data_IF_894373858872
#
_entry.id   IF_894373858872
#
_cell.length_a   1.000
_cell.length_b   1.000
_cell.length_c   1.000
_cell.angle_alpha   90.00
_cell.angle_beta   90.00
_cell.angle_gamma   90.00
#
_symmetry.space_group_name_H-M   'P 1'
#
loop_
_entity.id
_entity.type
_entity.pdbx_description
1 polymer ?
#
# COMPACT_ATOMS: atom_id res chain seq x y z
N UNK A 1 3.09 -4.61 -46.14
CA UNK A 1 4.40 -3.89 -46.82
C UNK A 1 5.51 -3.80 -46.40
N UNK A 2 6.25 -4.90 -46.29
CA UNK A 2 7.68 -5.28 -45.32
C UNK A 2 8.89 -5.16 -46.45
N UNK A 3 9.50 -3.86 -45.82
CA UNK A 3 10.54 -4.32 -47.02
C UNK A 3 12.42 -4.69 -46.06
N UNK A 4 12.52 -5.93 -46.94
CA UNK A 4 13.81 -6.36 -46.59
C UNK A 4 14.43 -6.67 -45.06
N UNK A 5 14.09 -7.84 -44.68
CA UNK A 5 15.10 -8.85 -44.48
C UNK A 5 16.46 -9.42 -45.48
N UNK A 6 17.35 -9.14 -45.29
CA UNK A 6 18.19 -9.28 -46.02
C UNK A 6 18.76 -10.90 -44.90
N UNK A 7 18.71 -12.13 -45.60
CA UNK A 7 19.16 -13.50 -44.85
C UNK A 7 20.51 -13.32 -45.91
N UNK A 8 22.08 -13.21 -45.30
CA UNK A 8 23.14 -13.86 -46.28
C UNK A 8 23.52 -14.93 -45.87
N UNK A 9 22.61 -15.74 -46.84
CA UNK A 9 23.78 -17.25 -47.12
C UNK A 9 25.02 -16.94 -47.42
N UNK A 10 25.90 -17.25 -46.61
CA UNK A 10 27.65 -17.39 -46.19
C UNK A 10 27.68 -18.29 -47.71
N UNK A 11 28.26 -18.64 -48.75
CA UNK A 11 28.61 -19.64 -49.67
C UNK A 11 29.91 -20.24 -48.63
N UNK A 12 30.09 -21.11 -47.92
CA UNK A 12 31.36 -22.08 -48.07
C UNK A 12 32.77 -21.82 -49.04
N UNK A 13 33.07 -20.92 -49.24
CA UNK A 13 34.52 -20.64 -50.12
C UNK A 13 35.73 -21.07 -49.37
N UNK A 14 36.24 -22.44 -50.18
CA UNK A 14 37.35 -22.54 -49.12
C UNK A 14 38.47 -21.91 -50.20
N UNK A 15 39.24 -20.63 -49.71
CA UNK A 15 39.63 -19.94 -50.16
C UNK A 15 40.70 -20.38 -49.82
N UNK A 16 41.87 -21.13 -50.40
CA UNK A 16 43.24 -21.09 -50.36
C UNK A 16 44.29 -20.05 -50.24
N UNK A 17 44.00 -19.73 -48.58
CA UNK A 17 45.24 -18.27 -48.86
C UNK A 17 46.51 -18.67 -49.09
N UNK A 18 46.70 -18.65 -50.00
CA UNK A 18 47.93 -17.89 -50.60
C UNK A 18 48.44 -16.72 -50.56
N UNK A 19 49.87 -17.14 -49.27
CA UNK A 19 50.35 -15.84 -48.98
C UNK A 19 50.21 -14.28 -49.97
N UNK A 20 49.30 -13.54 -50.14
CA UNK A 20 49.37 -12.02 -49.87
C UNK A 20 49.50 -11.33 -48.83
N UNK A 21 51.22 -11.24 -48.89
CA UNK A 21 51.59 -10.28 -48.05
C UNK A 21 50.80 -8.67 -48.46
N UNK A 22 50.86 -8.30 -47.11
CA UNK A 22 50.28 -6.64 -47.53
C UNK A 22 48.39 -6.38 -46.87
N UNK A 23 47.91 -6.89 -46.03
CA UNK A 23 46.65 -5.99 -44.81
C UNK A 23 46.79 -6.74 -43.71
N UNK A 24 47.39 -5.39 -43.06
CA UNK A 24 47.56 -5.54 -41.48
C UNK A 24 45.98 -6.22 -40.86
N UNK A 25 46.26 -7.24 -39.79
CA UNK A 25 45.39 -7.41 -38.82
C UNK A 25 45.09 -5.99 -38.37
N UNK A 26 44.31 -5.80 -37.83
CA UNK A 26 43.74 -4.76 -37.31
C UNK A 26 44.12 -4.83 -35.89
N UNK A 27 45.70 -4.50 -35.35
CA UNK A 27 46.85 -4.17 -34.41
C UNK A 27 45.66 -3.80 -33.29
N UNK A 28 45.23 -4.50 -32.20
CA UNK A 28 45.00 -4.35 -30.91
C UNK A 28 46.07 -3.81 -30.45
N UNK A 29 46.57 -2.58 -30.50
CA UNK A 29 47.76 -1.73 -29.90
C UNK A 29 46.95 -1.80 -28.46
N UNK A 30 47.45 -2.98 -27.35
CA UNK A 30 47.70 -3.02 -26.06
C UNK A 30 48.65 -2.27 -25.31
N UNK A 31 49.58 -2.04 -26.12
CA UNK A 31 50.88 -1.28 -25.50
C UNK A 31 50.71 0.00 -25.53
N UNK A 32 49.21 0.79 -25.83
CA UNK A 32 48.71 2.29 -25.26
C UNK A 32 48.44 2.47 -24.12
N UNK A 33 47.74 1.07 -23.54
CA UNK A 33 47.04 1.21 -22.39
C UNK A 33 48.03 1.36 -21.03
N UNK A 34 49.02 1.26 -20.95
CA UNK A 34 50.23 1.88 -20.13
C UNK A 34 50.87 3.39 -20.49
N UNK A 35 50.36 3.86 -21.20
CA UNK A 35 51.24 5.18 -21.99
C UNK A 35 50.41 6.20 -21.38
N UNK A 36 50.29 6.53 -19.90
CA UNK A 36 49.80 7.78 -19.47
C UNK A 36 50.62 8.95 -20.16
N UNK A 37 49.23 9.36 -21.00
CA UNK A 37 49.94 10.62 -21.90
C UNK A 37 49.08 12.19 -21.12
N UNK A 38 49.58 13.29 -21.11
CA UNK A 38 49.20 14.29 -20.95
C UNK A 38 47.94 14.59 -21.49
N UNK A 39 46.64 14.95 -20.36
CA UNK A 39 45.31 15.51 -21.17
C UNK A 39 45.86 16.69 -22.42
N UNK A 40 45.20 16.98 -23.65
CA UNK A 40 45.52 18.16 -24.44
C UNK A 40 44.34 19.34 -23.31
N UNK A 41 44.84 20.70 -23.89
CA UNK A 41 43.68 21.53 -23.00
C UNK A 41 42.10 21.76 -23.37
N UNK A 42 42.11 21.21 -24.66
CA UNK A 42 40.81 20.94 -25.03
C UNK A 42 40.35 19.88 -24.27
N UNK A 43 40.69 18.73 -23.92
CA UNK A 43 40.25 17.87 -23.01
C UNK A 43 40.11 18.25 -20.95
N UNK A 44 41.05 18.96 -21.06
CA UNK A 44 41.24 19.85 -19.66
C UNK A 44 39.61 20.38 -19.82
N UNK A 45 39.97 21.61 -20.63
CA UNK A 45 38.84 22.21 -20.80
C UNK A 45 37.37 21.75 -20.96
N UNK A 46 37.16 20.81 -21.86
CA UNK A 46 36.00 19.31 -21.47
C UNK A 46 35.12 18.97 -20.03
N UNK A 47 36.63 18.46 -19.54
CA UNK A 47 36.04 18.38 -17.66
C UNK A 47 36.07 18.95 -17.03
N UNK A 48 36.79 20.21 -17.15
CA UNK A 48 36.43 21.28 -16.43
C UNK A 48 34.95 22.07 -16.69
N UNK A 49 34.46 22.17 -17.88
CA UNK A 49 32.79 22.69 -18.18
C UNK A 49 32.10 21.21 -17.84
N UNK A 50 32.67 19.71 -17.79
CA UNK A 50 31.60 19.28 -17.26
C UNK A 50 31.42 19.20 -15.83
N UNK A 51 32.66 19.68 -15.25
CA UNK A 51 32.84 19.45 -13.39
C UNK A 51 31.68 20.55 -12.87
N UNK A 52 31.79 21.85 -14.28
CA UNK A 52 30.99 22.64 -13.49
C UNK A 52 29.66 22.81 -13.34
N UNK A 53 29.33 21.60 -14.78
CA UNK A 53 27.86 21.15 -15.06
C UNK A 53 27.36 20.53 -13.88
N UNK A 54 28.05 19.80 -13.38
CA UNK A 54 27.87 19.06 -12.43
C UNK A 54 27.26 19.95 -10.84
N UNK A 55 28.64 20.45 -10.72
CA UNK A 55 28.04 21.66 -9.87
C UNK A 55 26.86 22.10 -9.27
N UNK A 56 26.76 22.65 -10.19
CA UNK A 56 25.50 24.00 -11.04
C UNK A 56 24.17 22.47 -10.98
N UNK A 57 24.20 21.48 -11.55
CA UNK A 57 22.98 20.08 -10.84
C UNK A 57 23.30 19.78 -9.92
N UNK A 58 23.83 19.97 -8.96
CA UNK A 58 24.15 19.60 -7.30
C UNK A 58 23.51 20.71 -6.60
N UNK A 59 23.66 21.91 -6.81
CA UNK A 59 23.11 22.96 -6.13
C UNK A 59 21.60 22.88 -6.62
N UNK A 60 21.09 22.69 -7.82
CA UNK A 60 19.81 22.45 -7.90
C UNK A 60 19.19 21.42 -7.10
N UNK A 61 19.90 20.21 -7.43
CA UNK A 61 19.29 19.35 -6.16
C UNK A 61 19.50 19.32 -5.11
N UNK A 62 20.07 19.82 -4.60
CA UNK A 62 20.05 20.43 -2.68
C UNK A 62 19.21 21.42 -2.56
N UNK A 63 19.28 22.25 -3.32
CA UNK A 63 18.24 23.38 -3.15
C UNK A 63 16.47 22.90 -2.81
N UNK A 64 16.17 22.00 -4.41
CA UNK A 64 14.86 20.93 -4.58
C UNK A 64 14.57 19.89 -3.38
N UNK A 65 15.63 19.51 -2.38
CA UNK A 65 15.34 18.50 -1.64
C UNK A 65 14.89 19.31 -0.43
N UNK A 66 14.98 20.49 -0.29
CA UNK A 66 14.70 21.01 0.89
C UNK A 66 13.47 22.01 0.32
N UNK A 67 12.79 22.26 -1.19
CA UNK A 67 11.23 22.36 -1.33
C UNK A 67 10.64 21.16 -0.78
N UNK A 68 10.91 19.50 -2.05
CA UNK A 68 10.38 18.93 -1.83
C UNK A 68 10.25 18.51 -0.28
N UNK A 69 10.77 18.50 1.27
CA UNK A 69 10.10 18.35 1.82
C UNK A 69 9.24 19.00 2.43
N UNK A 70 9.43 20.51 2.15
CA UNK A 70 8.15 21.70 2.63
C UNK A 70 7.10 21.37 1.75
N UNK A 71 6.84 20.97 0.49
CA UNK A 71 5.45 20.30 0.02
C UNK A 71 5.20 19.45 0.24
N UNK A 72 6.05 18.44 0.65
CA UNK A 72 5.39 17.23 1.45
C UNK A 72 5.25 17.27 2.97
N UNK A 73 5.70 18.20 3.47
CA UNK A 73 4.96 18.75 4.80
C UNK A 73 3.72 19.53 4.70
N UNK A 74 3.01 20.16 4.07
CA UNK A 74 2.13 20.73 3.48
C UNK A 74 0.65 19.39 3.15
N UNK A 75 1.32 18.50 2.43
CA UNK A 75 0.56 17.39 1.83
C UNK A 75 0.03 16.64 3.38
N UNK A 76 1.16 16.21 4.11
CA UNK A 76 1.05 15.70 5.38
C UNK A 76 -0.20 15.76 5.77
N UNK A 77 -0.68 18.00 6.09
CA UNK A 77 -1.29 18.16 6.68
C UNK A 77 -2.90 17.78 6.34
N UNK A 78 -2.78 17.97 4.75
CA UNK A 78 -3.97 17.26 4.02
C UNK A 78 -4.74 15.98 4.26
N UNK A 79 -3.53 15.07 4.26
CA UNK A 79 -3.53 13.58 4.84
C UNK A 79 -4.23 13.74 5.66
N UNK A 80 -3.70 13.99 6.71
CA UNK A 80 -4.01 14.07 8.23
C UNK A 80 -5.76 14.54 8.41
N UNK A 81 -5.98 15.48 7.52
CA UNK A 81 -7.91 16.30 7.64
C UNK A 81 -8.65 14.87 6.98
N UNK A 82 -7.59 14.31 5.95
CA UNK A 82 -8.61 12.49 5.06
C UNK A 82 -8.67 11.93 6.17
N UNK A 83 -7.62 11.34 7.36
CA UNK A 83 -7.55 10.11 8.14
C UNK A 83 -8.46 10.94 9.42
N UNK A 84 -8.76 12.18 9.90
CA UNK A 84 -9.77 12.22 10.61
C UNK A 84 -11.04 11.98 10.23
N UNK A 85 -11.28 12.64 8.42
CA UNK A 85 -12.42 12.06 8.53
C UNK A 85 -12.96 10.68 8.11
N UNK A 86 -11.86 9.65 7.78
CA UNK A 86 -12.51 8.09 8.07
C UNK A 86 -11.97 7.71 9.17
N UNK A 87 -11.60 7.99 10.78
CA UNK A 87 -11.93 8.43 12.17
C UNK A 87 -13.26 8.77 11.99
N UNK A 88 -13.64 9.94 11.75
CA UNK A 88 -15.23 9.84 12.03
C UNK A 88 -16.45 8.72 11.60
N UNK A 89 -16.04 8.81 10.36
CA UNK A 89 -16.92 7.57 9.23
C UNK A 89 -16.92 6.20 10.46
N UNK A 90 -15.62 5.44 10.53
CA UNK A 90 -15.32 4.87 11.52
C UNK A 90 -16.45 4.50 12.57
N UNK A 91 -16.35 5.41 13.58
CA UNK A 91 -17.43 5.76 14.39
C UNK A 91 -18.63 6.39 14.32
N UNK A 92 -18.88 6.26 13.59
CA UNK A 92 -20.04 6.53 12.60
C UNK A 92 -20.76 5.15 12.14
N UNK A 93 -19.89 4.52 11.37
CA UNK A 93 -20.78 2.60 11.30
C UNK A 93 -20.31 2.10 12.50
N UNK A 94 -19.74 2.04 13.34
CA UNK A 94 -20.03 1.39 14.58
C UNK A 94 -21.04 1.53 15.64
N UNK A 95 -21.30 2.91 15.69
CA UNK A 95 -22.68 3.43 16.12
C UNK A 95 -24.02 3.14 16.04
N UNK A 96 -24.27 2.78 14.68
CA UNK A 96 -24.81 2.42 13.14
C UNK A 96 -25.13 0.36 13.17
N UNK A 97 -24.05 0.05 13.64
CA UNK A 97 -23.88 -1.17 13.91
C UNK A 97 -24.48 -2.17 14.95
N UNK A 98 -24.14 -1.14 16.47
CA UNK A 98 -24.56 -1.40 17.49
C UNK A 98 -26.02 -1.09 17.75
N UNK A 99 -26.68 0.15 17.07
CA UNK A 99 -28.14 0.20 16.79
C UNK A 99 -28.58 -0.51 16.12
N UNK A 100 -28.47 -1.67 15.33
CA UNK A 100 -28.80 -2.62 14.51
C UNK A 100 -29.03 -3.86 15.78
N UNK A 101 -27.52 -4.41 15.89
CA UNK A 101 -27.16 -5.48 17.04
C UNK A 101 -28.67 -5.21 18.29
N UNK A 102 -28.64 -3.93 18.92
CA UNK A 102 -29.50 -3.56 19.63
C UNK A 102 -30.64 -4.09 19.03
N UNK A 103 -31.13 -3.53 18.53
CA UNK A 103 -32.57 -3.36 17.64
C UNK A 103 -32.93 -5.17 17.23
N UNK A 104 -32.04 -5.85 16.75
CA UNK A 104 -32.20 -7.80 16.71
C UNK A 104 -32.23 -8.43 18.24
N UNK A 105 -31.37 -8.00 18.82
CA UNK A 105 -31.61 -8.12 20.05
C UNK A 105 -33.25 -7.83 20.99
N UNK A 106 -33.61 -6.96 20.52
CA UNK A 106 -34.78 -6.87 20.77
C UNK A 106 -35.85 -6.98 20.10
N UNK A 107 -35.99 -7.93 19.35
CA UNK A 107 -37.20 -8.51 18.16
C UNK A 107 -37.24 -9.73 18.89
N UNK A 108 -35.66 -10.53 19.52
CA UNK A 108 -35.51 -11.40 19.67
C UNK A 108 -36.16 -11.72 21.52
N UNK A 109 -35.77 -10.28 22.20
CA UNK A 109 -36.29 -10.48 23.57
C UNK A 109 -38.00 -10.72 23.29
N UNK A 110 -38.29 -10.36 22.39
CA UNK A 110 -39.41 -9.99 22.30
C UNK A 110 -40.80 -11.01 21.84
N UNK A 111 -39.78 -12.10 21.11
CA UNK A 111 -40.41 -13.36 20.68
C UNK A 111 -40.70 -14.23 22.29
N UNK A 112 -39.96 -13.77 23.55
CA UNK A 112 -40.49 -14.46 24.76
C UNK A 112 -41.09 -13.16 26.09
N UNK A 113 -41.61 -12.47 25.54
CA UNK A 113 -42.67 -11.31 25.97
C UNK A 113 -43.10 -11.95 27.67
N UNK A 114 -43.79 -13.21 26.66
CA UNK A 114 -44.71 -13.51 28.29
C UNK A 114 -44.23 -14.94 28.91
N UNK A 115 -42.47 -14.95 28.83
CA UNK A 115 -41.59 -15.94 29.34
C UNK A 115 -41.02 -14.94 30.80
N UNK A 116 -40.99 -13.74 30.67
CA UNK A 116 -40.84 -12.93 31.35
C UNK A 116 -41.31 -12.69 32.71
N UNK A 117 -40.68 -12.84 34.14
CA UNK A 117 -41.38 -12.30 35.45
C UNK A 117 -41.75 -11.12 35.22
N UNK A 118 -43.09 -10.81 36.21
CA UNK A 118 -43.65 -9.91 35.83
C UNK A 118 -42.59 -8.76 36.94
N UNK A 119 -41.46 -9.35 38.01
CA UNK A 119 -40.64 -8.04 38.32
C UNK A 119 -39.69 -7.89 37.32
N UNK A 120 -39.39 -8.41 36.10
CA UNK A 120 -38.41 -7.82 35.09
C UNK A 120 -38.95 -7.36 34.37
N UNK A 121 -37.96 -7.17 33.61
CA UNK A 121 -38.82 -6.08 31.76
C UNK A 121 -37.96 -6.22 30.55
N UNK A 122 -38.37 -6.32 29.92
CA UNK A 122 -37.99 -7.13 28.15
C UNK A 122 -36.29 -6.30 28.27
N UNK A 123 -36.00 -4.62 28.60
CA UNK A 123 -34.80 -4.03 28.52
C UNK A 123 -34.09 -4.15 29.67
N UNK A 124 -34.38 -4.78 30.65
CA UNK A 124 -33.45 -6.07 31.57
C UNK A 124 -32.39 -6.57 30.86
N UNK A 125 -33.27 -7.76 29.94
CA UNK A 125 -32.97 -8.58 29.25
C UNK A 125 -31.98 -8.25 28.13
N UNK A 126 -32.43 -7.17 27.77
CA UNK A 126 -32.05 -6.62 26.32
C UNK A 126 -30.50 -6.51 26.94
N UNK A 127 -30.47 -5.61 27.97
CA UNK A 127 -29.08 -5.01 28.73
C UNK A 127 -28.07 -6.47 28.94
N UNK A 128 -28.38 -7.07 29.87
CA UNK A 128 -27.95 -8.62 29.82
C UNK A 128 -27.07 -9.40 28.53
N UNK A 129 -27.96 -9.38 27.38
CA UNK A 129 -27.82 -9.75 25.93
C UNK A 129 -26.73 -9.10 25.42
N UNK A 130 -26.57 -7.60 25.61
CA UNK A 130 -26.11 -6.76 24.88
C UNK A 130 -24.60 -6.67 25.62
N UNK A 131 -24.34 -7.17 27.17
CA UNK A 131 -23.13 -7.02 27.71
C UNK A 131 -22.60 -8.94 27.08
N UNK A 132 -23.42 -9.70 27.12
CA UNK A 132 -22.57 -11.19 26.86
C UNK A 132 -22.41 -10.84 25.20
N UNK A 133 -22.52 -9.88 24.46
CA UNK A 133 -22.49 -10.04 22.52
C UNK A 133 -21.24 -8.76 22.92
N UNK A 134 -20.94 -7.87 23.71
CA UNK A 134 -19.81 -7.47 23.92
C UNK A 134 -18.89 -8.19 24.75
N UNK A 135 -18.84 -9.19 25.26
CA UNK A 135 -17.91 -9.96 25.84
C UNK A 135 -17.94 -9.28 27.28
N UNK A 136 -18.37 -8.76 28.04
CA UNK A 136 -18.61 -8.40 29.21
C UNK A 136 -18.86 -8.63 30.35
N UNK A 137 -19.66 -10.08 30.12
CA UNK A 137 -20.06 -11.56 30.70
C UNK A 137 -19.85 -12.43 29.89
N UNK A 138 -19.66 -13.64 31.08
CA UNK A 138 -19.88 -14.82 30.88
C UNK A 138 -21.14 -15.19 30.42
N UNK A 139 -21.25 -16.45 29.43
CA UNK A 139 -22.49 -17.30 28.92
C UNK A 139 -22.85 -17.88 30.42
N UNK A 140 -22.21 -18.03 31.00
CA UNK A 140 -22.74 -18.78 32.50
C UNK A 140 -22.89 -17.64 33.53
N UNK A 141 -22.62 -16.65 33.50
CA UNK A 141 -23.11 -15.50 34.50
C UNK A 141 -24.39 -15.04 33.83
N UNK A 142 -24.53 -14.52 32.25
CA UNK A 142 -25.88 -14.54 31.53
C UNK A 142 -26.66 -15.40 31.92
N UNK A 143 -26.67 -16.59 31.45
CA UNK A 143 -27.48 -17.57 31.87
C UNK A 143 -28.33 -17.25 33.34
N UNK A 144 -27.33 -17.08 34.79
CA UNK A 144 -27.78 -17.49 35.75
C UNK A 144 -28.73 -15.62 35.72
N UNK A 145 -28.30 -14.70 34.77
CA UNK A 145 -29.47 -13.40 35.38
C UNK A 145 -30.18 -13.84 34.36
N UNK A 146 -30.34 -14.30 33.14
CA UNK A 146 -31.69 -14.63 32.53
C UNK A 146 -32.36 -15.58 33.28
N UNK A 147 -32.24 -16.42 33.90
CA UNK A 147 -33.26 -17.28 34.47
C UNK A 147 -33.92 -16.67 36.00
N UNK A 148 -32.85 -15.70 36.67
CA UNK A 148 -33.74 -15.14 37.56
C UNK A 148 -34.84 -14.33 37.45
N UNK A 149 -34.52 -13.77 35.97
CA UNK A 149 -35.69 -12.47 35.45
C UNK A 149 -36.65 -13.73 34.66
N UNK A 150 -36.44 -14.57 34.09
CA UNK A 150 -37.43 -15.10 32.71
C UNK A 150 -37.70 -16.99 33.69
N UNK A 151 -38.83 -17.21 33.28
CA UNK A 151 -39.20 -18.80 33.15
C UNK A 151 -39.32 -19.72 31.78
N UNK A 152 -37.95 -19.20 31.84
CA UNK A 152 -37.94 -20.16 30.40
C UNK A 152 -36.84 -21.01 30.70
N UNK A 153 -36.72 -22.04 30.67
CA UNK A 153 -36.18 -23.50 30.26
C UNK A 153 -34.66 -23.09 30.42
N UNK A 154 -33.82 -24.27 30.86
CA UNK A 154 -32.08 -24.13 30.85
C UNK A 154 -32.13 -23.88 28.73
N UNK A 155 -32.74 -24.84 27.98
CA UNK A 155 -32.63 -24.93 26.75
C UNK A 155 -33.02 -23.47 26.09
N UNK A 156 -34.21 -22.62 26.52
CA UNK A 156 -34.77 -21.50 25.90
C UNK A 156 -33.87 -20.49 26.22
N UNK A 157 -32.86 -20.44 27.50
CA UNK A 157 -32.08 -19.54 27.88
C UNK A 157 -30.92 -19.69 27.15
N UNK A 158 -30.51 -21.30 26.99
CA UNK A 158 -29.11 -21.54 25.97
C UNK A 158 -29.54 -21.27 24.49
N UNK A 159 -30.75 -21.27 23.89
CA UNK A 159 -31.27 -20.85 22.62
C UNK A 159 -30.87 -19.35 22.41
N UNK A 160 -31.56 -18.57 23.51
CA UNK A 160 -31.79 -17.10 23.41
C UNK A 160 -29.92 -16.37 23.38
N UNK A 161 -28.92 -17.03 24.32
CA UNK A 161 -27.97 -16.59 24.22
C UNK A 161 -27.25 -17.30 22.86
N UNK A 162 -27.22 -17.92 22.07
CA UNK A 162 -26.60 -18.55 21.20
C UNK A 162 -27.21 -17.36 19.59
N UNK A 163 -28.36 -17.24 19.89
CA UNK A 163 -29.35 -16.23 18.54
C UNK A 163 -28.30 -14.71 18.90
N UNK A 164 -27.99 -14.10 20.48
CA UNK A 164 -27.61 -13.25 20.50
C UNK A 164 -25.75 -13.47 20.09
N UNK A 165 -25.30 -14.58 20.19
CA UNK A 165 -23.69 -14.53 19.45
C UNK A 165 -23.74 -14.52 18.12
N UNK A 166 -24.84 -15.33 17.90
CA UNK A 166 -25.32 -14.95 16.01
C UNK A 166 -25.25 -14.05 15.64
N UNK A 167 -26.33 -13.13 16.22
CA UNK A 167 -26.18 -11.56 15.75
C UNK A 167 -24.71 -10.56 15.91
N UNK A 168 -24.07 -11.02 17.17
CA UNK A 168 -22.72 -10.57 17.68
C UNK A 168 -22.01 -10.96 16.15
N UNK A 169 -21.56 -11.56 15.92
CA UNK A 169 -20.66 -12.52 14.74
C UNK A 169 -21.08 -11.88 13.61
N UNK A 170 -22.56 -11.29 13.09
CA UNK A 170 -23.17 -11.58 11.56
C UNK A 170 -22.68 -9.29 11.89
N UNK A 171 -22.94 -9.16 13.19
CA UNK A 171 -22.47 -7.59 13.03
C UNK A 171 -21.08 -7.45 12.85
N UNK A 172 -20.03 -8.19 13.37
CA UNK A 172 -18.60 -7.88 13.24
C UNK A 172 -17.90 -8.31 11.89
N UNK A 173 -18.99 -9.32 11.15
CA UNK A 173 -18.82 -9.58 9.56
C UNK A 173 -18.94 -8.31 8.74
N UNK A 174 -20.65 -8.13 9.17
CA UNK A 174 -21.00 -6.79 8.55
C UNK A 174 -20.24 -5.45 8.44
N UNK A 175 -19.14 -5.14 9.43
CA UNK A 175 -18.27 -4.03 10.05
C UNK A 175 -17.29 -4.25 8.75
N UNK A 176 -16.59 -5.56 9.05
CA UNK A 176 -15.92 -5.69 7.97
C UNK A 176 -16.32 -5.61 6.40
N UNK A 177 -17.11 -6.19 5.77
CA UNK A 177 -17.86 -6.09 4.48
C UNK A 177 -18.13 -4.37 4.36
N UNK A 178 -17.97 -3.68 5.21
CA UNK A 178 -18.26 -2.33 5.06
C UNK A 178 -16.96 -1.32 4.66
N UNK A 179 -15.91 -2.01 5.48
CA UNK A 179 -14.96 -1.38 5.15
C UNK A 179 -13.74 -0.80 3.59
N UNK A 180 -14.27 -1.90 2.86
CA UNK A 180 -13.78 -1.93 1.47
C UNK A 180 -15.01 -1.47 0.24
N UNK A 181 -16.22 -1.11 1.16
CA UNK A 181 -17.33 -1.21 0.24
C UNK A 181 -17.25 0.33 -0.48
N UNK A 182 -18.02 0.29 -1.49
CA UNK A 182 -18.18 1.72 -2.09
C UNK A 182 -19.87 2.24 -1.72
N UNK A 183 -20.23 3.75 -1.87
CA UNK A 183 -21.14 4.15 -1.31
C UNK A 183 -22.36 3.72 -1.52
N UNK A 184 -22.40 3.14 -2.88
CA UNK A 184 -23.19 2.38 -3.27
C UNK A 184 -23.58 0.53 -2.38
N UNK A 185 -22.65 0.24 -2.42
CA UNK A 185 -22.28 -1.53 -1.90
C UNK A 185 -23.20 -1.10 -0.08
N UNK A 186 -22.36 -0.17 0.19
CA UNK A 186 -22.79 0.07 2.07
C UNK A 186 -24.15 0.15 1.89
N UNK A 187 -24.85 0.65 1.08
CA UNK A 187 -26.04 0.63 1.01
C UNK A 187 -27.09 -0.39 0.84
N UNK A 188 -26.76 -1.03 -0.13
CA UNK A 188 -27.01 -2.69 -0.56
C UNK A 188 -26.79 -3.75 0.80
N UNK A 189 -25.56 -3.36 1.17
CA UNK A 189 -25.06 -4.25 2.19
C UNK A 189 -26.04 -4.49 3.47
N UNK A 190 -26.32 -3.07 3.82
CA UNK A 190 -27.05 -2.47 4.94
C UNK A 190 -28.46 -2.99 4.55
N UNK A 191 -28.96 -3.13 3.58
CA UNK A 191 -30.71 -2.96 2.98
C UNK A 191 -30.32 -4.98 3.18
N UNK A 192 -29.77 -5.30 2.91
CA UNK A 192 -29.51 -7.33 2.63
C UNK A 192 -29.74 -7.05 3.59
N UNK A 193 -28.92 -6.75 4.83
CA UNK A 193 -28.38 -7.32 6.35
C UNK A 193 -29.61 -6.62 6.93
N UNK A 194 -30.53 -6.11 7.02
CA UNK A 194 -31.74 -5.28 7.64
C UNK A 194 -31.24 -4.82 8.77
N UNK A 195 -32.45 -4.45 10.13
CA UNK A 195 -32.22 -4.34 11.31
C UNK A 195 -31.45 -2.70 11.32
N UNK A 196 -31.39 -1.78 10.00
CA UNK A 196 -30.33 -0.85 9.72
C UNK A 196 -31.64 0.36 9.78
N UNK A 197 -31.95 1.44 9.96
CA UNK A 197 -33.01 2.61 9.32
C UNK A 197 -32.26 3.38 8.29
N UNK A 198 -33.20 3.76 7.22
CA UNK A 198 -32.90 4.16 6.13
C UNK A 198 -32.50 5.69 6.36
N UNK A 199 -32.63 6.15 7.08
CA UNK A 199 -31.96 7.27 7.42
C UNK A 199 -30.44 6.70 8.32
N UNK A 200 -30.57 6.22 8.89
CA UNK A 200 -28.86 5.70 9.41
C UNK A 200 -28.01 5.12 7.73
N UNK A 201 -28.79 4.33 6.97
CA UNK A 201 -27.86 3.95 5.93
C UNK A 201 -27.85 5.13 4.97
N UNK A 202 -28.71 6.49 4.89
CA UNK A 202 -28.31 7.66 4.21
C UNK A 202 -27.32 8.32 4.75
N UNK A 203 -26.92 8.34 6.04
CA UNK A 203 -25.76 9.26 6.50
C UNK A 203 -24.88 8.55 6.34
N UNK A 204 -24.58 7.36 6.78
CA UNK A 204 -23.49 6.22 6.35
C UNK A 204 -22.94 6.54 4.87
N UNK A 205 -23.55 6.31 3.74
CA UNK A 205 -23.49 7.10 2.23
C UNK A 205 -22.53 8.23 2.23
N UNK A 206 -23.70 9.15 2.44
CA UNK A 206 -23.21 10.45 2.02
C UNK A 206 -21.92 10.85 3.38
N UNK A 207 -21.45 10.06 4.27
CA UNK A 207 -20.36 10.46 4.89
C UNK A 207 -19.81 9.62 4.06
N UNK A 208 -19.74 8.04 3.79
CA UNK A 208 -18.41 7.51 2.72
C UNK A 208 -18.51 8.27 1.55
N UNK A 209 -19.36 9.21 0.91
CA UNK A 209 -19.37 9.82 -0.43
C UNK A 209 -18.55 10.92 0.04
N UNK A 210 -18.31 12.00 1.16
CA UNK A 210 -17.87 12.77 1.27
C UNK A 210 -16.37 12.30 1.69
N UNK A 211 -15.86 11.51 2.67
CA UNK A 211 -14.57 11.02 2.83
C UNK A 211 -13.90 10.67 1.48
N UNK A 212 -14.46 9.59 0.39
CA UNK A 212 -14.18 9.53 -0.21
C UNK A 212 -13.52 10.49 -1.57
N UNK A 213 -14.96 11.40 -1.54
CA UNK A 213 -13.98 12.60 -2.38
C UNK A 213 -13.16 13.21 -2.42
N UNK A 214 -12.70 13.49 -0.52
CA UNK A 214 -11.90 14.18 0.08
C UNK A 214 -10.51 13.10 -0.39
N UNK A 215 -10.25 12.26 -0.37
CA UNK A 215 -9.24 10.96 -0.15
C UNK A 215 -8.93 11.24 -1.95
N UNK A 216 -9.84 11.13 -2.62
CA UNK A 216 -9.46 11.11 -4.03
C UNK A 216 -9.14 12.51 -4.81
N UNK A 217 -9.75 13.64 -4.10
CA UNK A 217 -8.98 15.01 -3.98
C UNK A 217 -7.50 15.47 -3.54
N UNK A 218 -7.14 14.33 -2.32
CA UNK A 218 -6.01 14.45 -2.12
C UNK A 218 -4.89 13.67 -2.90
N UNK A 219 -5.46 12.18 -3.89
CA UNK A 219 -4.53 11.43 -4.37
C UNK A 219 -4.25 12.06 -5.66
N UNK A 220 -5.01 12.83 -6.42
CA UNK A 220 -5.16 13.38 -7.55
C UNK A 220 -3.95 14.58 -7.18
N UNK A 221 -4.43 15.66 -6.68
CA UNK A 221 -3.07 16.35 -6.30
C UNK A 221 -2.05 15.99 -5.95
N UNK A 222 -1.46 14.88 -5.05
CA UNK A 222 -0.50 14.47 -4.86
C UNK A 222 0.14 13.92 -5.89
N UNK A 223 -0.13 13.17 -6.95
CA UNK A 223 -0.08 12.11 -7.39
C UNK A 223 0.23 13.52 -8.77
N UNK A 224 -0.23 14.61 -9.06
CA UNK A 224 0.12 15.63 -9.85
C UNK A 224 1.46 16.35 -9.53
N UNK A 225 1.63 16.78 -8.41
CA UNK A 225 2.74 17.04 -7.96
C UNK A 225 3.81 15.78 -8.04
N UNK A 226 3.31 15.05 -7.57
CA UNK A 226 4.91 13.65 -8.07
C UNK A 226 4.84 13.58 -9.43
N UNK A 227 4.09 13.52 -11.03
CA UNK A 227 4.34 13.66 -11.72
C UNK A 227 4.90 14.79 -12.12
N UNK A 228 5.16 16.27 -11.85
CA UNK A 228 5.86 17.33 -12.00
C UNK A 228 7.04 17.00 -11.16
N UNK A 229 7.60 15.84 -10.31
CA UNK A 229 8.45 15.87 -9.90
C UNK A 229 8.97 14.81 -10.83
N UNK A 230 8.56 13.73 -11.39
CA UNK A 230 8.71 13.04 -12.19
C UNK A 230 9.98 13.58 -13.40
N UNK A 231 9.11 14.38 -14.36
CA UNK A 231 9.33 15.39 -15.38
C UNK A 231 10.30 16.15 -14.86
N UNK A 232 10.84 16.54 -14.07
CA UNK A 232 11.81 17.68 -13.63
C UNK A 232 13.01 16.65 -13.47
N UNK A 233 13.25 15.11 -12.73
CA UNK A 233 14.07 14.31 -12.22
C UNK A 233 14.69 13.86 -13.54
N UNK A 234 13.68 14.00 -14.96
CA UNK A 234 14.18 13.50 -16.09
C UNK A 234 14.72 14.83 -16.75
N UNK A 235 14.52 15.56 -16.56
CA UNK A 235 14.98 17.12 -17.58
C UNK A 235 16.52 16.82 -16.58
N UNK A 236 16.65 16.66 -15.03
CA UNK A 236 17.77 16.49 -14.25
C UNK A 236 18.75 15.32 -14.67
N UNK A 237 18.17 14.42 -15.65
CA UNK A 237 19.13 13.15 -15.96
C UNK A 237 19.10 12.64 -14.34
N UNK A 238 18.75 12.55 -13.08
CA UNK A 238 18.35 11.94 -11.83
C UNK A 238 17.04 10.90 -11.82
N UNK A 239 16.62 10.36 -12.95
CA UNK A 239 15.32 9.72 -12.20
C UNK A 239 15.54 7.94 -12.33
N UNK A 240 16.92 7.56 -12.27
CA UNK A 240 17.76 6.64 -11.96
C UNK A 240 18.44 5.95 -11.03
N UNK A 241 18.46 7.76 -9.66
CA UNK A 241 19.08 7.49 -8.96
C UNK A 241 18.77 5.99 -8.33
N UNK A 242 19.95 5.03 -7.60
CA UNK A 242 19.97 3.93 -7.06
C UNK A 242 19.29 4.42 -5.56
N UNK A 243 19.67 5.23 -5.05
CA UNK A 243 18.67 5.19 -3.66
C UNK A 243 17.83 6.65 -3.92
N UNK A 244 16.63 6.54 -3.44
CA UNK A 244 15.73 7.50 -2.84
C UNK A 244 15.53 8.40 -2.18
N UNK A 245 16.32 9.82 -1.95
CA UNK A 245 15.76 10.36 -0.65
C UNK A 245 14.32 10.44 -0.09
N UNK A 246 14.13 9.31 0.58
CA UNK A 246 13.02 8.87 1.28
C UNK A 246 12.36 10.10 2.50
N UNK A 247 12.78 11.04 3.15
CA UNK A 247 12.56 12.21 3.67
C UNK A 247 11.51 13.54 2.63
N UNK A 248 12.17 13.27 1.55
CA UNK A 248 11.45 14.24 0.25
C UNK A 248 10.37 13.60 -0.38
N UNK A 249 9.89 11.98 -0.28
CA UNK A 249 8.96 11.93 -1.91
C UNK A 249 7.81 11.75 -1.48
N UNK A 250 6.93 11.82 -2.32
CA UNK A 250 5.40 11.93 -2.04
C UNK A 250 4.54 10.78 -2.31
N UNK A 251 5.59 9.56 -2.76
CA UNK A 251 5.32 8.10 -3.50
C UNK A 251 4.63 7.62 -1.79
N UNK A 252 5.07 7.88 -0.20
CA UNK A 252 4.76 7.51 0.21
C UNK A 252 3.18 7.70 0.98
N UNK A 253 2.74 8.91 0.34
CA UNK A 253 1.64 9.82 0.78
C UNK A 253 0.93 8.95 -0.13
N UNK A 254 0.62 8.82 -1.25
CA UNK A 254 0.04 7.97 -2.13
C UNK A 254 0.32 6.40 -1.67
N UNK A 255 1.04 5.54 -1.75
CA UNK A 255 0.67 4.39 -0.87
C UNK A 255 1.59 4.10 0.24
N UNK A 256 1.84 3.72 1.55
CA UNK A 256 2.27 3.39 2.42
C UNK A 256 3.06 1.98 2.10
N UNK A 257 4.57 1.88 2.43
CA UNK A 257 5.00 0.79 1.95
C UNK A 257 4.75 -0.58 3.54
N UNK A 258 4.95 -1.34 2.80
CA UNK A 258 4.85 -2.81 3.09
C UNK A 258 5.55 -3.04 4.06
N UNK A 259 5.82 -3.85 5.24
CA UNK A 259 6.79 -4.37 6.22
C UNK A 259 6.89 -5.90 6.34
N UNK A 260 7.76 -6.01 6.88
CA UNK A 260 8.48 -7.76 7.06
C UNK A 260 8.86 -7.93 8.34
N UNK A 261 8.53 -9.09 8.97
CA UNK A 261 9.61 -9.82 9.84
C UNK A 261 10.62 -10.38 9.16
N UNK A 262 11.83 -10.73 10.44
CA UNK A 262 12.87 -11.12 10.16
C UNK A 262 13.10 -12.41 9.28
N UNK A 263 13.77 -12.47 8.14
CA UNK A 263 13.28 -13.35 7.32
C UNK A 263 12.04 -14.05 6.47
N UNK A 264 11.43 -12.82 6.68
CA UNK A 264 9.95 -13.44 6.02
C UNK A 264 10.16 -12.13 4.54
N UNK A 265 8.73 -13.18 4.31
CA UNK A 265 8.64 -12.24 2.67
C UNK A 265 6.81 -12.60 2.51
N UNK A 266 6.39 -12.58 3.89
CA UNK A 266 4.34 -12.68 3.28
C UNK A 266 4.14 -11.53 3.40
N UNK A 267 3.10 -10.97 2.83
CA UNK A 267 2.16 -9.86 2.97
C UNK A 267 0.84 -10.53 3.56
N UNK A 268 0.18 -11.52 4.32
CA UNK A 268 -0.91 -11.84 4.64
C UNK A 268 -1.85 -10.59 5.76
N UNK A 269 -0.48 -10.43 6.61
CA UNK A 269 -1.22 -9.20 7.25
C UNK A 269 -1.65 -7.65 6.28
N UNK A 270 -0.97 -7.33 4.95
CA UNK A 270 -1.04 -6.12 4.44
C UNK A 270 -2.00 -6.44 2.97
N UNK A 271 -2.17 -7.12 2.84
CA UNK A 271 -3.20 -7.39 1.82
C UNK A 271 -4.36 -6.41 1.91
N UNK A 272 -5.27 -6.26 2.57
CA UNK A 272 -6.00 -5.28 3.18
C UNK A 272 -5.58 -3.68 3.41
N UNK A 273 -4.48 -3.84 3.53
CA UNK A 273 -3.52 -2.26 3.39
C UNK A 273 -3.36 -2.23 1.61
N UNK A 274 -2.82 -2.76 1.18
CA UNK A 274 -2.45 -3.05 -0.31
C UNK A 274 -3.79 -2.88 -1.39
N UNK A 275 -5.36 -3.16 -1.06
CA UNK A 275 -6.47 -3.27 -1.93
C UNK A 275 -6.80 -1.46 -1.62
N UNK A 276 -6.67 -1.70 -0.20
CA UNK A 276 -7.46 -0.02 0.41
C UNK A 276 -6.56 1.37 -0.08
N UNK A 277 -5.57 0.70 -0.43
CA UNK A 277 -4.31 1.85 -0.61
C UNK A 277 -4.86 2.49 -2.33
N UNK A 278 -4.46 1.00 -2.92
CA UNK A 278 -4.74 1.02 -4.58
C UNK A 278 -6.91 0.95 -5.21
N UNK A 279 -7.39 1.07 -4.12
CA UNK A 279 -8.91 0.75 -4.89
C UNK A 279 -9.06 2.46 -5.20
N UNK A 280 -8.63 3.50 -4.45
CA UNK A 280 -9.17 4.65 -5.39
C UNK A 280 -8.20 5.93 -6.08
N UNK A 281 -6.51 4.85 -5.66
CA UNK A 281 -5.70 5.18 -6.47
C UNK A 281 -5.19 4.91 -7.74
N UNK A 282 -6.40 3.59 -7.99
CA UNK A 282 -5.77 3.35 -9.53
C UNK A 282 -6.63 4.26 -10.52
N UNK A 283 -7.85 5.10 -10.70
CA UNK A 283 -8.62 5.72 -11.18
C UNK A 283 -7.94 6.82 -11.84
N UNK A 284 -6.97 7.21 -10.68
CA UNK A 284 -6.48 8.28 -10.48
C UNK A 284 -4.94 8.65 -11.62
N UNK A 285 -4.53 7.03 -11.20
CA UNK A 285 -3.46 6.55 -12.41
C UNK A 285 -3.55 5.91 -13.27
N UNK A 286 -4.60 5.81 -13.98
CA UNK A 286 -5.46 5.73 -15.24
C UNK A 286 -5.22 7.28 -15.95
N UNK A 287 -4.88 8.59 -15.55
CA UNK A 287 -4.60 9.41 -16.03
C UNK A 287 -3.47 10.20 -16.88
N UNK A 288 -2.52 8.91 -15.78
CA UNK A 288 -1.19 8.98 -15.72
C UNK A 288 -0.44 7.59 -16.72
N UNK A 289 -0.75 7.49 -17.98
CA UNK A 289 -0.76 5.83 -18.70
C UNK A 289 0.71 5.84 -18.77
N UNK A 290 1.83 6.67 -18.85
CA UNK A 290 3.10 6.99 -18.88
C UNK A 290 3.78 6.64 -17.88
N UNK A 291 3.11 6.86 -16.37
CA UNK A 291 3.31 6.25 -15.30
C UNK A 291 3.08 4.50 -14.54
N UNK A 292 4.23 3.90 -14.21
CA UNK A 292 4.61 2.43 -13.34
C UNK A 292 4.81 2.79 -12.00
N UNK A 293 4.39 1.37 -11.98
CA UNK A 293 4.44 1.41 -10.12
C UNK A 293 5.76 0.37 -9.45
N UNK A 294 6.99 1.47 -9.73
CA UNK A 294 7.80 0.11 -9.32
C UNK A 294 7.90 -0.40 -7.97
N UNK A 295 7.79 -1.42 -7.59
CA UNK A 295 8.13 -2.03 -5.90
C UNK A 295 10.09 -2.32 -5.83
N UNK A 296 10.23 -1.35 -4.74
CA UNK A 296 11.81 -1.53 -4.09
C UNK A 296 11.35 -2.56 -3.32
N UNK A 297 11.88 -3.53 -2.67
CA UNK A 297 11.90 -4.23 -1.80
C UNK A 297 13.45 -4.00 -1.17
N UNK A 298 13.57 -4.22 0.53
CA UNK A 298 14.41 -3.51 1.04
C UNK A 298 14.91 -4.98 2.09
N UNK A 299 15.69 -5.17 2.73
CA UNK A 299 16.63 -5.74 3.70
C UNK A 299 17.07 -5.17 4.78
N UNK A 300 17.27 -5.41 5.93
CA UNK A 300 18.39 -5.22 6.85
C UNK A 300 19.76 -5.21 7.05
N UNK A 301 20.56 -4.66 7.37
CA UNK A 301 21.68 -4.83 7.44
C UNK A 301 22.09 -6.33 7.89
N UNK A 302 21.78 -7.31 8.44
CA UNK A 302 21.61 -8.41 8.57
C UNK A 302 21.84 -9.93 7.89
N UNK A 303 22.68 -9.81 7.44
CA UNK A 303 23.26 -11.53 6.34
C UNK A 303 23.99 -10.95 5.22
N UNK A 304 24.13 -11.78 4.10
CA UNK A 304 24.79 -11.74 3.25
C UNK A 304 24.44 -10.80 2.25
N UNK A 305 25.09 -10.65 1.44
CA UNK A 305 24.73 -9.76 0.30
C UNK A 305 23.76 -10.23 -0.45
N UNK A 306 24.07 -11.37 -0.59
CA UNK A 306 23.42 -12.60 -1.71
C UNK A 306 22.36 -12.62 -1.06
N UNK A 307 21.92 -13.20 0.23
CA UNK A 307 21.13 -13.73 0.74
C UNK A 307 19.93 -12.62 0.79
N UNK A 308 20.43 -11.18 1.53
CA UNK A 308 19.99 -9.73 1.24
C UNK A 308 19.18 -9.61 -0.10
N UNK A 309 20.02 -9.65 -1.02
CA UNK A 309 19.37 -9.45 -2.57
C UNK A 309 18.25 -10.30 -3.13
N UNK A 310 18.76 -11.83 -2.76
CA UNK A 310 17.38 -12.62 -2.76
C UNK A 310 16.22 -12.86 -1.83
N UNK A 311 16.00 -12.04 -0.60
CA UNK A 311 15.32 -11.86 -0.10
C UNK A 311 13.96 -11.08 -0.47
N UNK A 312 15.57 -9.81 -0.08
CA UNK A 312 14.79 -8.06 -0.96
C UNK A 312 14.29 -8.27 -2.50
N UNK A 313 14.12 -9.56 -3.34
CA UNK A 313 13.27 -9.81 -4.30
C UNK A 313 12.24 -10.21 -4.01
N UNK A 314 12.06 -11.32 -3.29
CA UNK A 314 11.11 -12.11 -2.68
C UNK A 314 10.10 -10.59 -2.15
N UNK A 315 10.50 -9.96 -1.54
CA UNK A 315 9.83 -8.91 -0.55
C UNK A 315 9.27 -7.78 -1.96
N UNK A 316 9.64 -7.63 -2.83
CA UNK A 316 8.90 -6.39 -3.98
C UNK A 316 8.08 -7.95 -4.68
N UNK A 317 8.45 -9.06 -5.21
CA UNK A 317 7.03 -9.72 -5.75
C UNK A 317 6.46 -10.00 -5.11
N UNK A 318 6.39 -10.19 -4.23
CA UNK A 318 4.95 -10.88 -3.09
C UNK A 318 3.97 -9.63 -3.30
N UNK A 319 4.57 -8.80 -3.02
CA UNK A 319 3.04 -7.36 -3.11
C UNK A 319 2.34 -7.36 -4.86
N UNK A 320 3.51 -6.98 -5.82
CA UNK A 320 3.73 -6.67 -7.12
C UNK A 320 2.03 -8.36 -7.84
N UNK A 321 2.63 -9.54 -7.04
CA UNK A 321 1.13 -10.56 -7.67
C UNK A 321 -0.17 -9.94 -6.93
N UNK A 322 -0.14 -9.33 -6.24
CA UNK A 322 -1.67 -8.67 -5.24
C UNK A 322 -1.87 -7.18 -7.05
N UNK A 323 -0.93 -6.79 -7.20
CA UNK A 323 -1.66 -5.59 -8.17
C UNK A 323 -1.30 -6.07 -9.64
N UNK A 324 -0.67 -6.82 -9.75
CA UNK A 324 -1.03 -7.66 -11.39
C UNK A 324 -2.78 -8.39 -11.15
N UNK A 325 -3.14 -9.47 -10.17
CA UNK A 325 -4.28 -9.84 -10.04
C UNK A 325 -5.82 -8.96 -9.83
N UNK A 326 -4.87 -7.55 -9.49
CA UNK A 326 -6.32 -6.80 -8.78
C UNK A 326 -6.83 -5.40 -9.87
N UNK A 327 -5.26 -4.85 -10.42
CA UNK A 327 -5.60 -3.22 -10.41
C UNK A 327 -4.52 -3.37 -12.10
N UNK A 328 -3.58 -3.81 -11.76
CA UNK A 328 -2.42 -3.45 -13.45
C UNK A 328 -2.32 -5.01 -14.06
N UNK A 329 -2.19 -4.61 -15.51
CA UNK A 329 -1.13 -5.57 -16.71
C UNK A 329 0.20 -5.60 -16.33
N UNK A 330 1.06 -6.67 -16.66
CA UNK A 330 2.58 -6.84 -16.53
C UNK A 330 3.39 -5.50 -16.90
N UNK A 331 2.87 -4.67 -17.53
CA UNK A 331 3.76 -3.59 -18.15
C UNK A 331 3.42 -2.11 -17.06
N UNK A 332 2.98 -2.53 -16.40
CA UNK A 332 2.29 -1.15 -15.24
C UNK A 332 2.92 -1.14 -14.06
N UNK A 333 3.54 -2.79 -13.25
CA UNK A 333 4.77 -2.73 -12.39
C UNK A 333 5.88 -2.99 -13.06
N UNK A 334 6.98 -2.87 -11.99
CA UNK A 334 8.56 -3.44 -12.03
C UNK A 334 9.10 -3.44 -10.69
N UNK A 335 9.92 -4.90 -10.93
CA UNK A 335 10.44 -4.93 -9.50
C UNK A 335 11.60 -4.39 -9.34
N UNK A 336 12.28 -4.70 -8.30
CA UNK A 336 13.94 -3.67 -7.92
C UNK A 336 14.51 -4.25 -6.64
N UNK A 337 14.94 -5.62 -6.14
CA UNK A 337 15.41 -5.58 -4.95
C UNK A 337 16.75 -4.49 -4.92
N UNK A 338 16.63 -4.08 -3.66
CA UNK A 338 17.78 -3.18 -2.80
C UNK A 338 18.46 -3.59 -2.06
N UNK A 339 18.05 -4.80 -1.69
CA UNK A 339 18.94 -5.34 -0.78
C UNK A 339 19.25 -5.05 0.64
N UNK A 340 20.45 -4.59 1.17
CA UNK A 340 20.58 -3.75 2.58
C UNK A 340 21.02 -2.39 1.77
N UNK A 341 21.50 -2.11 0.45
CA UNK A 341 21.83 -1.03 0.02
C UNK A 341 21.57 0.57 0.53
N UNK A 342 20.11 0.57 0.23
CA UNK A 342 19.07 2.03 0.40
C UNK A 342 18.14 1.83 2.03
N UNK A 343 19.60 1.89 2.66
CA UNK A 343 18.82 2.02 4.71
C UNK A 343 18.72 3.15 4.85
N UNK A 344 16.83 3.25 5.51
CA UNK A 344 16.87 4.47 5.94
C UNK A 344 17.70 5.13 7.33
N UNK A 345 17.48 6.53 7.30
CA UNK A 345 18.50 7.29 8.26
C UNK A 345 18.55 6.28 9.78
N UNK A 346 19.40 6.89 10.35
CA UNK A 346 18.95 6.07 12.00
C UNK A 346 18.67 7.42 12.70
N UNK A 347 17.61 6.97 13.47
CA UNK A 347 16.97 8.25 14.38
C UNK A 347 17.48 8.16 15.70
N UNK A 348 18.27 9.23 16.30
CA UNK A 348 18.81 9.01 17.62
C UNK A 348 17.75 8.74 18.36
N UNK A 349 18.29 7.83 19.37
CA UNK A 349 17.47 7.16 20.30
C UNK A 349 16.78 6.15 20.09
N UNK A 350 16.81 6.04 18.84
CA UNK A 350 15.88 4.28 18.31
C UNK A 350 17.10 3.05 18.17
N UNK A 351 16.50 2.06 18.53
CA UNK A 351 17.28 0.87 19.50
C UNK A 351 17.40 0.18 17.66
N UNK A 352 18.31 -0.75 17.47
CA UNK A 352 19.12 -1.30 16.51
C UNK A 352 17.73 -1.84 15.86
N UNK A 353 16.41 -2.90 16.83
CA UNK A 353 16.16 -3.67 16.24
C UNK A 353 14.37 -3.03 15.72
N UNK A 354 14.05 -1.55 16.37
CA UNK A 354 13.54 -0.52 15.55
C UNK A 354 13.93 -0.20 14.29
N UNK A 355 15.38 0.18 14.12
CA UNK A 355 15.72 0.51 12.78
C UNK A 355 15.74 -0.48 11.58
N UNK A 356 16.38 -1.84 12.16
CA UNK A 356 15.82 -2.88 11.40
C UNK A 356 14.97 -3.29 10.56
N UNK A 357 13.28 -3.29 11.79
CA UNK A 357 11.78 -3.36 11.14
C UNK A 357 11.75 -2.24 10.27
N UNK A 358 11.95 -1.02 10.10
CA UNK A 358 12.04 0.31 9.47
C UNK A 358 12.54 -0.31 7.81
N UNK A 359 14.00 -1.40 7.84
CA UNK A 359 14.36 -1.25 6.54
C UNK A 359 14.13 -2.98 6.14
N UNK A 360 12.79 -3.77 6.79
CA UNK A 360 12.55 -4.85 6.67
C UNK A 360 11.37 -4.47 5.55
N UNK A 361 11.49 -3.94 4.60
CA UNK A 361 10.16 -2.95 3.65
C UNK A 361 10.19 -3.20 2.15
N UNK A 362 8.92 -2.98 1.39
CA UNK A 362 8.95 -2.66 0.12
C UNK A 362 8.39 -1.61 -0.36
N UNK A 363 8.76 -0.74 -0.71
CA UNK A 363 8.47 0.67 -1.19
C UNK A 363 7.62 0.84 -2.52
N UNK A 364 6.90 1.63 -2.41
CA UNK A 364 6.14 1.36 -4.03
C UNK A 364 6.79 3.39 -4.75
N UNK A 365 6.92 2.66 -5.65
CA UNK A 365 8.15 4.16 -6.11
C UNK A 365 7.15 4.37 -7.42
N UNK A 366 6.52 5.44 -7.84
CA UNK A 366 6.35 5.70 -8.98
C UNK A 366 7.39 6.47 -10.22
N UNK A 367 7.37 5.76 -11.66
CA UNK A 367 8.50 6.13 -12.46
C UNK A 367 7.75 6.54 -13.40
N UNK A 368 8.45 7.11 -14.26
CA UNK A 368 7.96 6.98 -15.91
C UNK A 368 8.15 5.59 -16.70
N UNK A 369 7.74 4.94 -17.41
CA UNK A 369 8.00 3.90 -18.14
C UNK A 369 8.92 4.10 -19.26
N UNK A 370 9.95 2.84 -18.84
CA UNK A 370 11.28 3.45 -19.90
C UNK A 370 11.22 2.72 -21.19
#
# INVERSE_FOLDING_TARGET
>A
MLKYSLQLLIPLTVILVVGCTGVPTPKIILDDVDEIRPLTEEEIKENEDLIAEFKKREEILRKRATDNIAEKKELVKEKEAVEEAKEQMAKLTEKVLEKRRKKLIKEEVAEIADEIKEISSEKEIVEILEKVAEGEITEAEAKALIKEKTKLSDKGVEKLIAKTKAIQKETEALAKQLEGASPEEVAEILKEAGGVSKSDILKLVETKKQVDTMEIAFLEKTMSLLYARLVRDRELGVEEAFCLDIDGILDHLLVAPVYFDTNKHSIEDYIDHIEKSFRLLEPVLEQYTDVIVQLEGNADERGTLEYNKALSDRRWGTPEKVLLALYFDEDRTQGVGRSEQCPLPRIPGTSAKEWWEKNRRTDYIFKFKS
#
